data_IF_627331690681
#
_entry.id   IF_627331690681
#
_cell.length_a   1.000
_cell.length_b   1.000
_cell.length_c   1.000
_cell.angle_alpha   90.00
_cell.angle_beta   90.00
_cell.angle_gamma   90.00
#
_symmetry.space_group_name_H-M   'P 1'
#
loop_
_entity.id
_entity.type
_entity.pdbx_description
1 polymer ?
#
# COMPACT_ATOMS: atom_id res chain seq x y z
N UNK A 1 -122.05 9.89 13.65
CA UNK A 1 -122.14 10.54 12.33
C UNK A 1 -120.66 11.61 12.46
N UNK A 2 -119.67 11.32 11.65
CA UNK A 2 -118.41 12.53 11.52
C UNK A 2 -117.81 12.74 12.58
N UNK A 3 -116.45 12.28 12.83
CA UNK A 3 -114.79 12.45 12.19
C UNK A 3 -114.73 13.94 12.91
N UNK A 4 -113.61 14.21 13.17
CA UNK A 4 -112.37 14.61 12.70
C UNK A 4 -110.95 14.07 13.98
N UNK A 5 -110.31 13.64 13.60
CA UNK A 5 -109.08 13.15 14.19
C UNK A 5 -108.34 14.64 14.26
N UNK A 6 -107.39 15.35 15.30
CA UNK A 6 -106.31 15.89 15.38
C UNK A 6 -104.95 15.45 16.00
N UNK A 7 -104.02 15.20 15.20
CA UNK A 7 -102.86 14.94 15.26
C UNK A 7 -101.60 16.39 15.04
N UNK A 8 -100.75 16.63 15.93
CA UNK A 8 -100.07 16.04 16.97
C UNK A 8 -98.80 17.11 17.65
N UNK A 9 -97.83 16.73 18.43
CA UNK A 9 -96.78 17.36 18.46
C UNK A 9 -95.71 16.26 19.39
N UNK A 10 -95.14 16.26 18.40
CA UNK A 10 -93.87 15.22 18.38
C UNK A 10 -92.90 16.52 18.28
N UNK A 11 -91.93 16.62 19.29
CA UNK A 11 -90.44 17.03 19.68
C UNK A 11 -89.68 16.36 20.85
N UNK A 12 -89.36 15.74 20.64
CA UNK A 12 -88.81 14.61 21.55
C UNK A 12 -88.26 13.02 21.44
N UNK A 13 -87.91 13.01 20.21
CA UNK A 13 -87.30 11.98 19.17
C UNK A 13 -85.67 12.84 18.55
N UNK A 14 -85.00 13.08 18.69
CA UNK A 14 -84.13 13.47 17.98
C UNK A 14 -82.94 12.31 17.45
N UNK A 15 -83.01 10.95 16.93
CA UNK A 15 -82.49 10.05 16.55
C UNK A 15 -81.04 10.56 15.84
N UNK A 16 -79.91 10.67 16.06
CA UNK A 16 -79.04 11.20 15.24
C UNK A 16 -78.73 9.43 14.77
N UNK A 17 -78.84 9.67 13.24
CA UNK A 17 -77.87 8.62 12.36
C UNK A 17 -76.57 9.17 11.84
N UNK A 18 -76.15 8.74 12.29
CA UNK A 18 -74.17 8.85 11.65
C UNK A 18 -74.21 9.01 10.23
N UNK A 19 -73.55 9.64 9.52
CA UNK A 19 -74.00 10.37 8.26
C UNK A 19 -72.74 9.68 8.15
N UNK A 20 -72.88 9.36 6.39
CA UNK A 20 -72.21 8.44 5.53
C UNK A 20 -70.66 8.69 5.19
N UNK A 21 -70.84 10.14 5.37
CA UNK A 21 -69.20 10.53 5.65
C UNK A 21 -68.20 10.08 6.67
N UNK A 22 -68.34 9.26 7.51
CA UNK A 22 -67.34 8.69 8.03
C UNK A 22 -67.14 7.39 7.48
N UNK A 23 -67.13 6.20 7.20
CA UNK A 23 -66.95 5.17 6.63
C UNK A 23 -66.20 5.43 5.35
N UNK A 24 -66.16 6.22 4.01
CA UNK A 24 -65.78 6.78 3.64
C UNK A 24 -64.01 7.11 3.66
N UNK A 25 -64.28 7.99 4.77
CA UNK A 25 -63.48 8.29 5.37
C UNK A 25 -62.08 7.36 5.89
N UNK A 26 -62.55 6.23 6.43
CA UNK A 26 -62.01 5.10 7.27
C UNK A 26 -61.64 4.15 6.02
N UNK A 27 -62.13 4.55 4.92
CA UNK A 27 -61.96 3.32 3.86
C UNK A 27 -60.73 3.87 2.76
N UNK A 28 -60.58 5.06 2.80
CA UNK A 28 -59.73 5.75 2.42
C UNK A 28 -58.26 6.16 3.30
N UNK A 29 -58.49 5.87 4.53
CA UNK A 29 -57.23 5.75 5.64
C UNK A 29 -56.41 4.19 5.54
N UNK A 30 -56.77 3.58 5.33
CA UNK A 30 -57.28 2.11 4.97
C UNK A 30 -55.78 1.50 3.34
N UNK A 31 -56.76 2.77 2.38
CA UNK A 31 -56.13 2.49 0.79
C UNK A 31 -54.68 2.99 0.73
N UNK A 32 -54.97 4.41 1.53
CA UNK A 32 -53.36 4.97 2.03
C UNK A 32 -52.34 4.53 2.37
N UNK A 33 -53.11 3.70 3.92
CA UNK A 33 -51.73 2.69 4.69
C UNK A 33 -51.55 1.91 3.84
N UNK A 34 -52.06 1.02 2.63
CA UNK A 34 -51.56 -0.04 1.94
C UNK A 34 -50.65 0.49 0.65
N UNK A 35 -50.85 1.35 0.26
CA UNK A 35 -50.24 2.40 -1.07
C UNK A 35 -48.91 2.43 0.37
N UNK A 36 -48.75 3.25 0.71
CA UNK A 36 -47.45 3.71 1.25
C UNK A 36 -46.73 2.20 1.80
N UNK A 37 -47.08 0.75 2.82
CA UNK A 37 -46.52 0.44 2.52
C UNK A 37 -45.79 -0.29 1.53
N UNK A 38 -46.65 -0.87 0.22
CA UNK A 38 -46.34 -1.41 -0.90
C UNK A 38 -45.04 -0.47 -1.53
N UNK A 39 -45.55 0.83 -1.30
CA UNK A 39 -44.28 1.85 -1.81
C UNK A 39 -42.88 1.55 -1.49
N UNK A 40 -42.74 1.48 -0.19
CA UNK A 40 -41.92 0.82 1.21
C UNK A 40 -41.05 -0.57 0.30
N UNK A 41 -41.98 -1.19 0.33
CA UNK A 41 -41.62 -2.21 -0.16
C UNK A 41 -40.83 -2.50 -1.28
N UNK A 42 -41.18 -1.82 -2.33
CA UNK A 42 -40.97 -1.62 -3.92
C UNK A 42 -39.39 -0.70 -3.63
N UNK A 43 -39.33 0.15 -2.91
CA UNK A 43 -37.95 0.70 -2.41
C UNK A 43 -36.77 -0.15 -1.65
N UNK A 44 -37.05 -0.80 -1.40
CA UNK A 44 -36.48 -1.34 -0.43
C UNK A 44 -35.93 -2.69 -1.53
N UNK A 45 -36.96 -3.06 -2.59
CA UNK A 45 -36.40 -4.17 -3.22
C UNK A 45 -35.50 -3.57 -4.66
N UNK A 46 -35.89 -2.62 -5.00
CA UNK A 46 -35.08 -1.96 -5.74
C UNK A 46 -33.73 -1.73 -5.46
N UNK A 47 -34.06 -1.14 -4.14
CA UNK A 47 -32.52 -0.98 -3.49
C UNK A 47 -31.79 -2.29 -3.30
N UNK A 48 -32.33 -3.08 -3.09
CA UNK A 48 -31.35 -4.67 -2.46
C UNK A 48 -30.27 -4.97 -4.07
N UNK A 49 -31.49 -5.11 -5.28
CA UNK A 49 -30.56 -5.33 -6.58
C UNK A 49 -29.49 -4.72 -6.93
N UNK A 50 -29.49 -2.99 -6.12
CA UNK A 50 -28.37 -2.36 -6.94
C UNK A 50 -27.56 -2.33 -5.90
N UNK A 51 -27.50 -2.40 -4.42
CA UNK A 51 -26.86 -3.26 -3.71
C UNK A 51 -25.98 -4.64 -3.92
N UNK A 52 -26.47 -5.33 -4.42
CA UNK A 52 -26.03 -6.98 -4.61
C UNK A 52 -25.16 -6.45 -5.78
N UNK A 53 -25.38 -5.63 -7.30
CA UNK A 53 -24.33 -5.39 -7.99
C UNK A 53 -23.20 -4.26 -8.01
N UNK A 54 -23.02 -3.36 -6.83
CA UNK A 54 -22.05 -3.04 -5.92
C UNK A 54 -21.22 -3.88 -5.21
N UNK A 55 -21.97 -4.71 -4.47
CA UNK A 55 -21.15 -6.14 -3.95
C UNK A 55 -20.31 -6.82 -4.24
N UNK A 56 -20.72 -7.16 -5.31
CA UNK A 56 -20.26 -8.12 -6.25
C UNK A 56 -18.94 -7.52 -7.15
N UNK A 57 -19.15 -6.16 -7.40
CA UNK A 57 -17.74 -5.46 -8.28
C UNK A 57 -16.98 -5.12 -7.43
N UNK A 58 -17.26 -4.90 -5.87
CA UNK A 58 -16.53 -4.70 -4.81
C UNK A 58 -15.63 -6.22 -4.41
N UNK A 59 -15.91 -7.39 -4.62
CA UNK A 59 -15.34 -8.19 -4.47
C UNK A 59 -14.44 -8.96 -5.29
N UNK A 60 -14.69 -8.51 -6.72
CA UNK A 60 -14.13 -8.84 -7.88
C UNK A 60 -12.57 -7.82 -7.98
N UNK A 61 -12.91 -6.71 -7.03
CA UNK A 61 -11.63 -5.93 -6.92
C UNK A 61 -10.60 -6.30 -5.57
N UNK A 62 -11.48 -6.90 -4.73
CA UNK A 62 -10.61 -7.12 -3.56
C UNK A 62 -9.98 -8.55 -4.14
N UNK A 63 -10.40 -9.89 -4.75
CA UNK A 63 -9.22 -10.61 -5.09
C UNK A 63 -8.32 -10.51 -5.94
N UNK A 64 -8.70 -9.38 -6.91
CA UNK A 64 -7.75 -8.93 -8.08
C UNK A 64 -6.39 -7.98 -7.03
N UNK A 65 -6.81 -7.69 -6.13
CA UNK A 65 -6.29 -6.74 -4.97
C UNK A 65 -5.07 -7.93 -4.13
N UNK A 66 -5.66 -8.51 -3.63
CA UNK A 66 -5.15 -9.37 -2.67
C UNK A 66 -3.70 -10.41 -3.87
N UNK A 67 -4.08 -11.31 -4.82
CA UNK A 67 -2.88 -11.66 -5.63
C UNK A 67 -2.16 -10.41 -6.19
N UNK A 68 -2.68 -9.55 -6.20
CA UNK A 68 -1.21 -8.16 -6.48
C UNK A 68 -0.63 -7.79 -5.34
N UNK A 69 -1.06 -7.93 -4.23
CA UNK A 69 -0.25 -8.08 -2.60
C UNK A 69 0.48 -8.51 -2.63
N UNK A 70 0.51 -9.93 -2.75
CA UNK A 70 1.27 -11.06 -2.49
C UNK A 70 2.55 -10.96 -3.79
N UNK A 71 2.32 -10.88 -4.72
CA UNK A 71 3.29 -10.41 -5.49
C UNK A 71 4.36 -9.37 -5.66
N UNK A 72 4.03 -8.33 -4.90
CA UNK A 72 4.46 -7.09 -4.06
C UNK A 72 5.29 -7.28 -3.22
N UNK A 73 4.27 -8.24 -2.36
CA UNK A 73 5.25 -8.74 -1.07
C UNK A 73 6.48 -8.97 -1.03
N UNK A 74 6.38 -10.00 -2.06
CA UNK A 74 7.64 -11.14 -2.97
C UNK A 74 8.53 -10.36 -3.58
N UNK A 75 8.06 -9.52 -4.37
CA UNK A 75 9.02 -8.37 -4.87
C UNK A 75 9.54 -7.18 -3.86
N UNK A 76 8.78 -6.82 -2.66
CA UNK A 76 9.53 -6.34 -1.13
C UNK A 76 10.65 -7.33 -0.72
N UNK A 77 10.70 -8.60 -0.32
CA UNK A 77 11.26 -9.35 -0.01
C UNK A 77 12.26 -9.28 -0.44
N UNK A 78 12.44 -9.77 -1.93
CA UNK A 78 13.55 -10.02 -2.56
C UNK A 78 14.49 -8.43 -3.41
N UNK A 79 13.77 -7.58 -3.17
CA UNK A 79 14.23 -5.98 -3.18
C UNK A 79 15.24 -5.62 -1.91
N UNK A 80 14.65 -6.02 -0.79
CA UNK A 80 15.27 -6.12 0.63
C UNK A 80 16.60 -6.73 0.64
N UNK A 81 16.29 -8.06 0.12
CA UNK A 81 17.62 -8.54 0.47
C UNK A 81 18.58 -8.26 -0.91
N UNK A 82 18.39 -7.76 -2.52
CA UNK A 82 19.29 -7.12 -2.65
C UNK A 82 19.80 -5.89 -2.26
N UNK A 83 19.12 -5.00 -1.52
CA UNK A 83 19.43 -3.59 -1.09
C UNK A 83 20.45 -3.71 0.14
N UNK A 84 20.19 -4.70 0.89
CA UNK A 84 21.25 -5.28 2.19
C UNK A 84 22.38 -5.24 1.35
N UNK A 85 22.61 -6.58 0.65
CA UNK A 85 23.80 -6.83 -0.17
C UNK A 85 24.85 -5.71 -0.74
N UNK A 86 23.70 -4.64 -1.58
CA UNK A 86 24.16 -3.56 -1.88
C UNK A 86 24.84 -2.35 -1.03
N UNK A 87 24.03 -2.40 -0.30
CA UNK A 87 24.56 -1.33 1.03
C UNK A 87 25.48 -1.73 1.73
N UNK A 88 25.64 -3.08 2.09
CA UNK A 88 27.20 -3.40 2.63
C UNK A 88 28.23 -3.79 2.00
N UNK A 89 27.88 -3.97 -0.13
CA UNK A 89 29.35 -3.12 -0.81
C UNK A 89 29.16 -1.76 -0.77
N UNK A 90 28.34 -1.37 -1.10
CA UNK A 90 28.59 0.22 -1.36
C UNK A 90 29.42 0.90 0.04
N UNK A 91 28.79 0.32 1.24
CA UNK A 91 29.54 1.11 3.17
C UNK A 91 30.94 0.44 2.49
N UNK A 92 31.52 -0.55 2.13
CA UNK A 92 32.94 -1.05 1.76
C UNK A 92 33.40 -0.44 0.98
N UNK A 93 32.73 -0.28 -0.12
CA UNK A 93 33.61 0.94 -1.97
C UNK A 93 34.35 2.18 -0.88
N UNK A 94 32.80 2.65 -0.33
CA UNK A 94 32.75 4.32 -0.03
C UNK A 94 34.21 4.62 1.04
N UNK A 95 34.15 3.47 2.06
CA UNK A 95 35.22 3.03 2.97
C UNK A 95 36.65 3.55 2.63
N UNK A 96 36.71 1.87 1.58
CA UNK A 96 38.50 1.74 0.92
C UNK A 96 38.25 3.36 0.21
N UNK A 97 37.31 3.76 -0.57
CA UNK A 97 37.62 5.37 -1.40
C UNK A 97 37.91 6.18 -0.58
N UNK A 98 37.54 6.20 0.87
CA UNK A 98 38.06 7.43 2.02
C UNK A 98 39.31 7.65 2.04
N UNK A 99 40.06 6.42 2.08
CA UNK A 99 41.19 5.98 2.69
C UNK A 99 42.30 6.69 0.98
N UNK A 100 41.39 6.68 -0.16
CA UNK A 100 42.02 7.51 -1.22
C UNK A 100 41.47 8.74 -1.82
N UNK A 101 40.94 9.29 -1.07
CA UNK A 101 40.43 11.18 -0.80
C UNK A 101 41.74 11.90 -1.27
N UNK A 102 43.05 11.36 -0.50
CA UNK A 102 43.76 12.67 -0.71
C UNK A 102 45.00 12.29 -2.03
N UNK A 103 44.75 10.66 -2.19
CA UNK A 103 45.55 10.89 -3.59
C UNK A 103 45.27 11.31 -5.05
N UNK A 104 46.11 12.55 -5.69
CA UNK A 104 45.58 13.22 -6.61
C UNK A 104 45.94 12.73 -7.91
N UNK A 105 46.25 11.39 -7.91
CA UNK A 105 46.92 10.94 -8.85
C UNK A 105 46.16 9.80 -9.68
N UNK A 106 44.84 9.50 -8.86
CA UNK A 106 44.16 8.75 -9.60
C UNK A 106 42.74 9.39 -9.96
N UNK A 107 41.93 9.32 -11.10
CA UNK A 107 40.55 9.81 -10.79
C UNK A 107 39.63 8.94 -9.93
N UNK A 108 38.63 9.62 -9.98
CA UNK A 108 37.54 9.21 -8.99
C UNK A 108 36.93 7.57 -9.72
N UNK A 109 37.08 7.56 -10.73
CA UNK A 109 36.70 6.47 -11.09
C UNK A 109 37.47 5.32 -11.42
N UNK A 110 39.07 5.44 -11.22
CA UNK A 110 40.24 4.45 -10.61
C UNK A 110 40.33 4.22 -9.56
N UNK A 111 39.61 5.14 -8.27
CA UNK A 111 39.84 5.02 -7.09
C UNK A 111 38.39 4.01 -6.60
N UNK A 112 37.83 4.18 -7.01
CA UNK A 112 36.19 3.48 -7.56
C UNK A 112 36.93 2.27 -8.12
N UNK A 113 37.14 1.43 -9.49
CA UNK A 113 37.64 0.70 -9.75
C UNK A 113 38.67 -0.14 -8.54
N UNK A 114 39.19 0.54 -8.17
CA UNK A 114 40.45 -0.52 -6.86
C UNK A 114 40.15 -0.68 -5.74
N UNK A 115 38.96 -0.14 -5.61
CA UNK A 115 37.96 0.14 -4.14
C UNK A 115 37.00 -1.40 -4.31
N UNK A 116 37.07 -1.36 -5.87
CA UNK A 116 35.53 -2.58 -6.01
C UNK A 116 36.63 -4.00 -5.78
N UNK A 117 37.58 -3.97 -6.72
CA UNK A 117 38.52 -4.99 -6.67
C UNK A 117 39.14 -5.64 -5.67
N UNK A 118 39.84 -4.45 -4.84
CA UNK A 118 39.63 -4.74 -2.38
C UNK A 118 38.38 -5.66 -2.41
N UNK A 119 37.05 -5.19 -2.73
CA UNK A 119 36.02 -5.42 -1.63
C UNK A 119 35.96 -7.52 -2.73
N UNK A 120 36.02 -7.23 -3.74
CA UNK A 120 35.78 -8.75 -4.56
C UNK A 120 37.40 -9.70 -4.07
N UNK A 121 38.29 -8.88 -4.19
CA UNK A 121 38.88 -10.07 -3.23
C UNK A 121 38.93 -10.62 -1.92
N UNK A 122 38.65 -9.70 -0.84
CA UNK A 122 37.57 -10.23 -0.22
C UNK A 122 37.02 -11.10 0.57
N UNK A 123 35.66 -10.66 -1.01
CA UNK A 123 35.09 -12.04 -0.88
C UNK A 123 35.60 -13.30 -1.21
N UNK A 124 36.59 -13.07 -1.91
CA UNK A 124 36.77 -14.64 -2.50
C UNK A 124 37.86 -15.15 -1.25
N UNK A 125 38.00 -14.81 -0.42
CA UNK A 125 39.38 -15.28 0.42
C UNK A 125 38.55 -14.90 1.74
N UNK A 126 37.66 -15.67 2.67
CA UNK A 126 37.11 -15.24 3.90
C UNK A 126 37.77 -15.12 5.11
N UNK A 127 39.32 -15.39 5.09
CA UNK A 127 40.29 -14.78 5.67
C UNK A 127 40.82 -13.65 5.54
N UNK A 128 40.19 -12.80 4.53
CA UNK A 128 41.23 -11.63 3.70
C UNK A 128 40.12 -10.41 4.03
N UNK A 129 40.02 -9.86 5.10
CA UNK A 129 39.67 -8.75 5.43
C UNK A 129 39.95 -7.53 4.31
N UNK A 130 38.90 -6.54 4.37
CA UNK A 130 39.49 -5.32 4.07
C UNK A 130 40.37 -4.93 4.15
N UNK A 131 40.05 -4.59 5.05
CA UNK A 131 40.57 -3.74 6.34
C UNK A 131 42.42 -4.22 6.04
N UNK A 132 42.67 -5.21 6.22
CA UNK A 132 44.05 -6.02 5.81
C UNK A 132 44.71 -5.53 4.60
N UNK A 133 43.52 -5.58 3.85
CA UNK A 133 44.46 -5.18 2.33
C UNK A 133 44.73 -4.17 2.40
N UNK A 134 44.14 -3.10 3.01
CA UNK A 134 43.96 -1.46 2.80
C UNK A 134 45.05 -1.44 3.94
N UNK A 135 45.41 -2.00 4.93
CA UNK A 135 46.50 -1.99 5.77
C UNK A 135 48.08 -2.31 5.24
N UNK A 136 47.90 -3.58 4.62
CA UNK A 136 49.16 -4.06 3.61
C UNK A 136 49.08 -2.77 2.27
N UNK A 137 48.59 -2.47 1.59
CA UNK A 137 48.59 -1.80 0.88
C UNK A 137 48.96 -0.23 1.18
N UNK A 138 48.32 0.18 2.18
CA UNK A 138 48.43 1.71 3.17
C UNK A 138 50.80 1.75 3.37
N UNK A 139 50.72 0.34 3.88
CA UNK A 139 52.62 0.09 4.60
C UNK A 139 52.95 -0.03 2.99
N UNK A 140 53.16 -0.65 2.23
CA UNK A 140 53.63 -0.96 0.64
C UNK A 140 54.05 0.22 0.00
N UNK A 141 52.80 1.14 -0.47
CA UNK A 141 52.57 1.76 -1.40
C UNK A 141 52.43 3.50 -0.20
N UNK A 142 52.64 3.34 0.63
CA UNK A 142 52.30 4.76 1.36
C UNK A 142 51.00 4.90 1.72
N UNK A 143 50.45 6.19 2.82
CA UNK A 143 49.38 6.57 2.90
C UNK A 143 48.99 7.68 1.71
N UNK A 144 49.73 7.72 0.28
CA UNK A 144 48.90 8.16 -0.94
C UNK A 144 48.54 7.02 -1.85
N UNK A 145 48.89 5.79 -1.51
CA UNK A 145 48.41 4.73 -2.54
C UNK A 145 48.77 4.95 -3.66
N UNK A 146 50.43 5.40 -4.27
CA UNK A 146 51.03 5.48 -5.32
C UNK A 146 50.74 4.23 -5.95
N UNK A 147 50.28 3.51 -7.19
CA UNK A 147 49.91 2.44 -7.84
C UNK A 147 51.47 2.54 -9.04
N UNK A 148 52.06 3.57 -9.05
CA UNK A 148 53.19 3.80 -9.77
C UNK A 148 54.66 3.55 -9.28
N UNK A 149 54.59 3.20 -7.73
CA UNK A 149 55.97 3.20 -6.50
C UNK A 149 56.99 1.82 -7.34
N UNK A 150 57.78 2.31 -7.64
CA UNK A 150 58.82 0.69 -7.62
C UNK A 150 60.19 0.73 -6.65
N UNK A 151 59.87 -0.09 -6.13
CA UNK A 151 61.29 -0.52 -5.01
C UNK A 151 62.51 -0.70 -5.37
N UNK A 152 63.75 -0.60 -4.44
CA UNK A 152 65.13 -0.77 -5.23
C UNK A 152 65.19 -2.25 -5.63
N UNK A 153 64.60 -3.20 -5.38
CA UNK A 153 64.57 -4.36 -5.27
C UNK A 153 63.39 -4.88 -6.56
N UNK A 154 62.89 -4.12 -7.08
CA UNK A 154 62.18 -4.41 -8.58
C UNK A 154 60.76 -4.61 -8.11
N UNK A 155 60.48 -4.35 -6.74
CA UNK A 155 58.56 -4.52 -6.71
C UNK A 155 57.73 -3.69 -7.12
N UNK A 156 56.61 -4.22 -7.52
CA UNK A 156 56.06 -2.91 -8.30
C UNK A 156 54.63 -2.81 -7.28
N UNK A 157 54.16 -1.52 -8.09
CA UNK A 157 52.57 -1.55 -7.58
C UNK A 157 52.02 -1.46 -6.24
N UNK A 158 50.60 -1.15 -6.04
CA UNK A 158 50.03 -0.77 -4.53
C UNK A 158 50.43 -1.74 -3.22
N UNK A 159 50.39 -2.87 -3.74
CA UNK A 159 51.17 -4.02 -2.84
C UNK A 159 52.48 -4.55 -2.91
N UNK A 160 53.37 -3.68 -3.40
CA UNK A 160 55.06 -3.95 -3.79
C UNK A 160 55.16 -5.34 -4.07
N UNK A 161 54.65 -6.12 -5.54
CA UNK A 161 54.71 -7.54 -6.11
C UNK A 161 55.83 -7.22 -6.40
N UNK A 162 56.81 -8.34 -6.12
CA UNK A 162 57.95 -8.93 -7.10
C UNK A 162 57.49 -9.07 -8.19
N UNK A 163 57.95 -9.38 -9.41
CA UNK A 163 57.95 -10.19 -10.32
C UNK A 163 58.71 -11.79 -10.24
#
# INVERSE_FOLDING_TARGET
MIRTARYPTASDCRERLPSLSWLSLRWGRTVISVGVVLLICFISLGFSSRLHELYSSTMARMENMESGMDTLELRVVEMDAKMNVDSIRQYNIDKITSIFENNRELSIREKYKIADEIYEASRKYEDLSVELICATISQESGRGWRTNRISPAGAMGLMQLMP
#
